data_IF_623555723801
#
_entry.id   IF_623555723801
#
_cell.length_a   1.000
_cell.length_b   1.000
_cell.length_c   1.000
_cell.angle_alpha   90.00
_cell.angle_beta   90.00
_cell.angle_gamma   90.00
#
_symmetry.space_group_name_H-M   'P 1'
#
loop_
_entity.id
_entity.type
_entity.pdbx_description
1 polymer ?
#
# COMPACT_ATOMS: atom_id res chain seq x y z
N UNK A 1 -17.53 15.62 -31.62
CA UNK A 1 -19.08 15.64 -30.48
C UNK A 1 -19.87 14.77 -31.22
N UNK A 2 -20.19 13.93 -30.09
CA UNK A 2 -21.18 13.08 -30.59
C UNK A 2 -21.55 12.78 -28.95
N UNK A 3 -23.30 12.79 -28.84
CA UNK A 3 -23.75 12.50 -28.10
C UNK A 3 -23.65 11.16 -27.08
N UNK A 4 -23.64 11.04 -25.75
CA UNK A 4 -23.50 9.57 -25.22
C UNK A 4 -25.20 9.61 -24.69
N UNK A 5 -25.72 8.30 -24.94
CA UNK A 5 -27.43 8.38 -24.67
C UNK A 5 -27.13 7.78 -23.19
N UNK A 6 -28.22 8.66 -22.23
CA UNK A 6 -28.21 7.73 -21.04
C UNK A 6 -29.31 6.74 -21.46
N UNK A 7 -28.81 6.21 -20.10
CA UNK A 7 -29.89 4.83 -20.21
C UNK A 7 -31.22 5.15 -19.49
N UNK A 8 -32.53 4.99 -19.84
CA UNK A 8 -33.57 4.74 -19.49
C UNK A 8 -33.73 4.35 -18.40
N UNK A 9 -34.55 5.44 -17.60
CA UNK A 9 -35.31 5.31 -16.22
C UNK A 9 -35.69 4.07 -15.68
N UNK A 10 -35.73 3.38 -14.30
CA UNK A 10 -36.24 1.91 -14.16
C UNK A 10 -37.77 2.66 -13.62
N UNK A 11 -38.43 1.78 -13.60
CA UNK A 11 -40.04 2.32 -13.21
C UNK A 11 -40.12 2.54 -11.83
N UNK A 12 -40.77 3.43 -11.53
CA UNK A 12 -41.44 3.60 -10.25
C UNK A 12 -42.90 3.16 -10.00
N UNK A 13 -42.50 1.99 -8.94
CA UNK A 13 -43.27 1.87 -8.23
C UNK A 13 -43.43 0.63 -7.35
N UNK A 14 -42.59 0.73 -6.06
CA UNK A 14 -43.02 -0.21 -4.87
C UNK A 14 -42.58 0.39 -3.53
N UNK A 15 -43.69 0.30 -2.60
CA UNK A 15 -43.74 0.91 -1.53
C UNK A 15 -42.02 0.65 -0.57
N UNK A 16 -41.16 1.89 -0.38
CA UNK A 16 -40.23 1.67 -0.05
C UNK A 16 -40.07 1.41 1.53
N UNK A 17 -39.49 -0.28 1.84
CA UNK A 17 -39.07 -0.37 3.04
C UNK A 17 -38.29 0.59 3.56
N UNK A 18 -38.57 0.89 4.97
CA UNK A 18 -37.64 1.76 5.65
C UNK A 18 -36.31 1.31 5.59
N UNK A 19 -35.17 2.11 4.67
CA UNK A 19 -34.20 2.29 4.49
C UNK A 19 -33.06 1.77 5.85
N UNK A 20 -33.64 2.28 6.62
CA UNK A 20 -33.05 2.15 7.70
C UNK A 20 -33.41 0.70 8.73
N UNK A 21 -33.58 -0.08 7.96
CA UNK A 21 -33.43 -1.24 8.64
C UNK A 21 -32.21 -1.82 8.31
N UNK A 22 -31.76 -1.60 7.16
CA UNK A 22 -30.38 -2.73 6.59
C UNK A 22 -29.35 -2.42 7.36
N UNK A 23 -28.98 -1.26 7.96
CA UNK A 23 -27.90 -1.57 9.00
C UNK A 23 -28.08 -1.79 10.34
N UNK A 24 -29.12 -2.33 10.49
CA UNK A 24 -29.38 -3.34 11.40
C UNK A 24 -28.95 -4.75 11.38
N UNK A 25 -28.09 -5.11 10.32
CA UNK A 25 -27.89 -6.37 10.14
C UNK A 25 -26.82 -6.90 11.24
N UNK A 26 -27.47 -8.25 11.75
CA UNK A 26 -26.68 -8.76 12.58
C UNK A 26 -25.09 -9.44 12.31
N UNK A 27 -24.72 -8.87 11.27
CA UNK A 27 -23.04 -8.88 11.35
C UNK A 27 -22.36 -8.05 11.48
N UNK A 28 -22.57 -6.62 12.03
CA UNK A 28 -22.12 -6.05 12.93
C UNK A 28 -21.79 -6.07 14.12
N UNK A 29 -22.04 -7.08 14.55
CA UNK A 29 -22.01 -7.30 16.03
C UNK A 29 -20.08 -7.69 16.57
N UNK A 30 -19.70 -8.27 15.71
CA UNK A 30 -18.28 -8.82 15.88
C UNK A 30 -17.30 -7.87 16.52
N UNK A 31 -16.77 -7.13 16.78
CA UNK A 31 -15.63 -6.15 16.95
C UNK A 31 -14.60 -6.90 18.45
N UNK A 32 -13.38 -6.68 17.40
CA UNK A 32 -12.25 -6.88 17.85
C UNK A 32 -11.59 -5.44 18.09
N UNK A 33 -10.31 -4.92 19.24
CA UNK A 33 -9.94 -3.72 19.71
C UNK A 33 -8.66 -4.18 18.35
N UNK A 34 -8.81 -2.76 17.92
CA UNK A 34 -7.75 -2.83 16.41
C UNK A 34 -5.89 -3.53 17.45
N UNK A 35 -5.46 -2.65 18.45
CA UNK A 35 -4.68 -3.07 19.36
C UNK A 35 -4.32 -4.70 19.44
N UNK A 36 -4.98 -5.25 19.43
CA UNK A 36 -5.06 -6.59 20.05
C UNK A 36 -4.70 -7.68 18.50
N UNK A 37 -4.21 -7.35 17.51
CA UNK A 37 -3.63 -8.64 16.65
C UNK A 37 -2.47 -8.82 16.56
N UNK A 38 -2.80 -10.37 17.22
CA UNK A 38 -1.57 -11.44 17.84
C UNK A 38 -0.69 -11.29 17.01
N UNK A 39 0.78 -11.73 17.77
CA UNK A 39 2.23 -12.07 17.18
C UNK A 39 2.02 -13.34 16.35
N UNK A 40 1.07 -13.37 15.82
CA UNK A 40 0.64 -15.08 15.32
C UNK A 40 0.82 -14.80 13.65
N UNK A 41 1.52 -15.55 12.92
CA UNK A 41 1.48 -15.83 11.26
C UNK A 41 0.19 -15.19 11.00
N UNK A 42 -0.77 -15.80 11.69
CA UNK A 42 -2.19 -15.16 11.33
C UNK A 42 -2.70 -13.65 11.61
N UNK A 43 -1.79 -13.30 12.31
CA UNK A 43 -2.12 -11.82 12.92
C UNK A 43 -1.09 -10.79 12.10
N UNK A 44 0.23 -11.35 11.73
CA UNK A 44 0.94 -10.89 10.66
C UNK A 44 0.33 -10.69 9.18
N UNK A 45 -0.02 -11.72 8.78
CA UNK A 45 -1.37 -11.59 7.47
C UNK A 45 -1.97 -10.89 7.39
N UNK A 46 -2.80 -10.33 8.73
CA UNK A 46 -4.20 -9.70 9.04
C UNK A 46 -3.79 -8.40 9.29
N UNK A 47 -2.62 -8.08 9.73
CA UNK A 47 -2.10 -6.34 9.99
C UNK A 47 -1.67 -6.42 8.60
N UNK A 48 -0.98 -7.06 7.79
CA UNK A 48 -0.24 -6.73 6.40
C UNK A 48 -1.44 -6.18 5.15
N UNK A 49 -2.30 -6.88 5.52
CA UNK A 49 -3.57 -6.83 4.77
C UNK A 49 -4.39 -5.27 5.25
N UNK A 50 -4.27 -5.21 6.44
CA UNK A 50 -4.92 -3.83 7.08
C UNK A 50 -4.23 -2.53 6.58
N UNK A 51 -2.63 -2.75 6.66
CA UNK A 51 -2.09 -1.72 6.19
C UNK A 51 -2.46 -1.31 4.77
N UNK A 52 -1.79 -2.23 4.19
CA UNK A 52 -2.42 -2.36 2.55
C UNK A 52 -3.66 -1.25 2.04
N UNK A 53 -4.42 -2.05 2.83
CA UNK A 53 -5.88 -1.40 2.62
C UNK A 53 -6.45 -0.33 2.94
N UNK A 54 -5.87 0.16 4.24
CA UNK A 54 -6.46 1.22 4.58
C UNK A 54 -5.80 2.77 4.05
N UNK A 55 -4.48 2.32 3.44
CA UNK A 55 -3.61 3.66 2.67
C UNK A 55 -4.16 3.46 1.16
N UNK A 56 -4.86 2.22 1.06
CA UNK A 56 -5.99 2.25 -0.62
C UNK A 56 -6.90 3.14 -0.62
N UNK A 57 -7.53 2.64 1.11
CA UNK A 57 -8.94 3.73 0.75
C UNK A 57 -9.04 5.04 0.84
N UNK A 58 -7.69 4.95 1.98
CA UNK A 58 -7.48 6.68 2.03
C UNK A 58 -6.84 7.51 1.09
N UNK A 59 -6.15 6.50 -0.14
CA UNK A 59 -5.52 7.39 -0.85
C UNK A 59 -7.17 7.64 -2.04
N UNK A 60 -7.52 6.46 -2.73
CA UNK A 60 -9.13 6.31 -3.36
C UNK A 60 -9.89 8.07 -2.73
N UNK A 61 -9.65 8.26 -1.59
CA UNK A 61 -10.86 8.94 -1.23
C UNK A 61 -10.36 10.73 -1.36
N UNK A 62 -8.56 10.30 -0.79
CA UNK A 62 -8.23 11.72 -0.94
C UNK A 62 -7.80 12.15 -1.98
N UNK A 63 -7.49 11.62 -2.94
CA UNK A 63 -7.23 11.99 -4.48
C UNK A 63 -8.38 12.05 -4.95
N UNK A 64 -9.88 12.33 -4.50
CA UNK A 64 -11.37 12.33 -5.43
C UNK A 64 -11.37 11.15 -6.24
N UNK A 65 -10.85 9.95 -6.10
CA UNK A 65 -10.84 9.18 -7.12
C UNK A 65 -12.41 8.19 -6.94
N UNK A 66 -13.17 8.70 -5.65
CA UNK A 66 -14.42 7.87 -5.36
C UNK A 66 -15.02 8.96 -4.09
N UNK A 67 -16.10 8.51 -3.79
CA UNK A 67 -17.20 9.70 -2.67
C UNK A 67 -16.42 8.61 -1.78
N UNK A 68 -16.68 9.54 -0.60
CA UNK A 68 -16.96 8.81 0.67
C UNK A 68 -17.83 9.33 1.86
N UNK A 69 -19.19 8.59 2.32
CA UNK A 69 -19.60 9.23 3.57
C UNK A 69 -19.86 8.16 4.71
N UNK A 70 -19.42 9.17 5.62
CA UNK A 70 -19.21 8.98 7.25
C UNK A 70 -20.88 9.15 7.80
N UNK A 71 -21.01 8.23 8.36
CA UNK A 71 -22.19 8.01 9.32
C UNK A 71 -21.93 8.42 10.89
N UNK A 72 -22.11 9.03 11.28
CA UNK A 72 -22.23 9.24 12.59
C UNK A 72 -23.46 8.55 13.79
N UNK A 73 -23.21 7.57 13.81
CA UNK A 73 -24.17 6.44 14.84
C UNK A 73 -24.35 7.00 16.54
N UNK A 74 -23.70 8.28 17.04
CA UNK A 74 -23.50 8.99 18.24
C UNK A 74 -22.62 8.04 19.28
N UNK A 75 -22.56 8.42 20.80
CA UNK A 75 -21.89 8.13 21.85
C UNK A 75 -22.74 6.56 21.95
N UNK A 76 -23.80 6.09 21.59
CA UNK A 76 -24.17 4.86 22.05
C UNK A 76 -23.39 3.29 22.17
N UNK A 77 -22.27 3.47 21.84
CA UNK A 77 -21.21 2.52 21.62
C UNK A 77 -21.48 1.21 20.68
N UNK A 78 -22.16 2.40 19.48
CA UNK A 78 -22.28 2.00 18.39
C UNK A 78 -21.06 1.96 17.21
N UNK A 79 -20.49 1.41 16.80
CA UNK A 79 -19.13 1.93 15.57
C UNK A 79 -19.56 2.51 14.27
N UNK A 80 -18.74 3.78 14.51
CA UNK A 80 -19.18 4.01 13.08
C UNK A 80 -18.78 3.79 11.65
N UNK A 81 -19.42 4.46 10.52
CA UNK A 81 -19.15 3.55 9.29
C UNK A 81 -18.85 4.73 8.16
N UNK A 82 -18.16 4.33 7.38
CA UNK A 82 -17.56 4.79 6.13
C UNK A 82 -18.25 4.33 4.60
N UNK A 83 -18.81 4.97 4.19
CA UNK A 83 -19.46 4.13 2.92
C UNK A 83 -19.25 4.43 1.79
N UNK A 84 -17.93 4.29 0.79
CA UNK A 84 -17.08 4.15 -0.10
C UNK A 84 -17.95 3.92 -1.24
N UNK A 85 -17.61 4.67 -2.14
CA UNK A 85 -19.00 4.77 -3.09
C UNK A 85 -18.28 5.24 -5.02
N UNK A 86 -18.78 5.09 -5.99
CA UNK A 86 -18.32 5.93 -7.08
C UNK A 86 -18.73 6.99 -7.09
N UNK A 87 -17.91 7.85 -7.91
CA UNK A 87 -17.60 9.32 -7.92
C UNK A 87 -19.24 9.49 -8.23
N UNK A 88 -19.49 11.06 -7.61
CA UNK A 88 -20.92 11.15 -7.73
C UNK A 88 -22.07 10.51 -7.83
N UNK A 89 -21.80 9.29 -6.76
CA UNK A 89 -22.83 8.59 -6.92
C UNK A 89 -23.81 8.74 -6.07
N UNK A 90 -25.46 8.71 -6.17
CA UNK A 90 -26.34 9.20 -5.72
C UNK A 90 -26.61 8.54 -4.50
N UNK A 91 -27.22 8.82 -3.66
CA UNK A 91 -27.55 8.29 -2.03
C UNK A 91 -28.30 7.28 -2.22
N UNK A 92 -29.44 6.46 -2.84
CA UNK A 92 -30.19 5.76 -3.33
C UNK A 92 -29.37 4.31 -3.93
N UNK A 93 -28.18 4.77 -4.33
CA UNK A 93 -27.59 3.94 -5.21
C UNK A 93 -25.85 3.13 -4.45
N UNK A 94 -25.68 3.47 -3.11
CA UNK A 94 -24.82 3.42 -2.14
C UNK A 94 -25.19 1.92 -2.07
N UNK A 95 -26.38 1.36 -1.62
CA UNK A 95 -26.82 0.20 -1.51
C UNK A 95 -26.25 -0.82 -2.23
N UNK A 96 -25.89 -0.25 -3.68
CA UNK A 96 -25.96 -1.48 -5.10
C UNK A 96 -24.73 -1.92 -4.82
N UNK A 97 -23.71 -0.87 -4.28
CA UNK A 97 -22.19 -0.34 -4.61
C UNK A 97 -21.45 0.09 -3.82
N UNK A 98 -21.11 -0.23 -2.80
CA UNK A 98 -20.04 0.39 -1.72
C UNK A 98 -19.11 -0.55 -1.46
N UNK A 99 -17.92 -0.30 -0.65
CA UNK A 99 -17.50 -0.22 0.29
C UNK A 99 -17.12 -0.09 1.54
N UNK A 100 -17.96 -0.75 2.29
CA UNK A 100 -18.36 -0.20 3.81
C UNK A 100 -17.10 -0.66 4.65
N UNK A 101 -16.57 0.33 5.62
CA UNK A 101 -15.94 0.36 6.56
C UNK A 101 -16.01 0.59 8.07
N UNK A 102 -15.67 -0.18 8.88
CA UNK A 102 -16.02 0.51 10.68
C UNK A 102 -14.97 1.50 10.48
N UNK A 103 -14.72 2.40 11.16
CA UNK A 103 -14.36 3.40 11.76
C UNK A 103 -13.65 3.69 12.91
N UNK A 104 -12.72 3.71 13.50
CA UNK A 104 -12.25 3.71 14.86
C UNK A 104 -12.03 5.33 15.39
N UNK A 105 -11.78 6.50 14.49
CA UNK A 105 -11.78 8.35 14.68
C UNK A 105 -12.47 8.81 14.05
N UNK A 106 -13.40 10.12 14.10
CA UNK A 106 -14.23 10.50 13.49
C UNK A 106 -13.21 11.22 11.76
N UNK A 107 -13.35 10.74 11.11
CA UNK A 107 -12.54 11.69 9.80
C UNK A 107 -12.91 13.16 9.47
N UNK A 108 -12.07 13.46 8.63
CA UNK A 108 -12.26 14.89 8.61
C UNK A 108 -13.22 15.32 7.49
N UNK A 109 -14.28 15.85 7.83
CA UNK A 109 -15.95 15.77 7.27
C UNK A 109 -16.33 17.36 6.70
N UNK A 110 -17.10 17.12 6.11
CA UNK A 110 -18.04 18.29 5.77
C UNK A 110 -18.61 19.29 6.65
N UNK A 111 -18.79 20.16 7.07
CA UNK A 111 -19.65 21.30 8.11
C UNK A 111 -21.07 20.90 8.19
N UNK A 112 -21.84 20.45 7.00
CA UNK A 112 -22.85 20.32 6.83
C UNK A 112 -23.28 18.95 6.56
N UNK A 113 -24.27 18.21 7.20
CA UNK A 113 -24.52 16.73 6.39
C UNK A 113 -25.03 16.94 5.15
N UNK A 114 -24.91 15.47 4.41
CA UNK A 114 -25.45 15.12 2.89
C UNK A 114 -26.74 15.58 2.97
N UNK A 115 -27.25 15.98 1.95
CA UNK A 115 -28.39 16.38 1.40
C UNK A 115 -29.34 15.32 1.95
N UNK A 116 -30.70 15.49 2.61
CA UNK A 116 -31.72 15.15 3.34
C UNK A 116 -31.26 13.90 4.22
N UNK A 117 -30.06 13.57 4.85
CA UNK A 117 -29.94 12.94 5.91
C UNK A 117 -28.85 13.89 7.45
N UNK A 118 -29.51 13.68 8.46
CA UNK A 118 -28.85 14.58 9.57
C UNK A 118 -27.79 13.88 9.98
N UNK A 119 -27.27 12.73 9.69
CA UNK A 119 -26.24 11.69 10.48
C UNK A 119 -24.98 11.36 9.58
N UNK A 120 -25.01 11.87 8.27
CA UNK A 120 -24.27 11.30 7.15
C UNK A 120 -23.41 12.49 6.93
N UNK A 121 -22.22 12.60 6.61
CA UNK A 121 -21.34 13.64 6.39
C UNK A 121 -20.30 13.09 5.15
N UNK A 122 -20.49 13.83 3.95
CA UNK A 122 -18.82 13.95 3.12
C UNK A 122 -17.75 14.01 3.63
N UNK A 123 -17.06 12.85 3.64
CA UNK A 123 -15.56 12.65 3.90
C UNK A 123 -14.52 13.87 3.06
N UNK A 124 -13.78 14.28 3.55
CA UNK A 124 -12.68 15.18 3.25
C UNK A 124 -11.56 15.00 3.08
N UNK A 125 -10.99 14.07 3.89
CA UNK A 125 -9.58 13.96 4.21
C UNK A 125 -9.68 12.43 5.40
N UNK A 126 -9.20 11.16 4.86
CA UNK A 126 -9.31 9.95 5.91
C UNK A 126 -7.83 9.82 6.06
N UNK A 127 -7.26 9.68 7.03
CA UNK A 127 -6.49 9.00 7.82
C UNK A 127 -6.38 7.42 7.73
N UNK A 128 -5.63 7.00 7.21
CA UNK A 128 -5.28 5.28 7.44
C UNK A 128 -5.67 4.65 8.84
N UNK A 129 -5.37 5.33 9.46
CA UNK A 129 -5.33 4.89 10.80
C UNK A 129 -6.88 5.52 11.46
N UNK A 130 -7.86 6.14 10.72
CA UNK A 130 -9.19 6.35 11.37
C UNK A 130 -10.09 4.70 10.80
N UNK A 131 -9.57 3.91 9.85
CA UNK A 131 -10.28 2.70 9.40
C UNK A 131 -9.89 1.53 10.46
N UNK A 132 -10.69 0.40 10.44
CA UNK A 132 -11.22 -0.47 11.56
C UNK A 132 -10.60 -1.65 10.97
N UNK A 133 -9.95 -2.20 11.83
CA UNK A 133 -9.32 -3.89 11.38
C UNK A 133 -10.39 -4.51 11.29
N UNK A 134 -10.19 -5.55 10.13
CA UNK A 134 -11.15 -6.86 9.74
C UNK A 134 -12.36 -6.30 9.41
N UNK A 135 -13.36 -5.38 9.02
CA UNK A 135 -14.46 -5.66 9.20
C UNK A 135 -14.40 -4.25 7.42
N UNK A 136 -14.33 -4.44 6.63
CA UNK A 136 -14.50 -4.54 5.06
C UNK A 136 -15.73 -5.44 4.16
N UNK A 137 -16.53 -4.63 4.20
CA UNK A 137 -17.77 -5.46 3.32
C UNK A 137 -18.25 -4.40 2.26
N UNK A 138 -17.98 -5.44 0.76
CA UNK A 138 -18.42 -4.97 -0.27
C UNK A 138 -19.85 -5.36 -0.74
N UNK A 139 -21.17 -4.70 -0.79
CA UNK A 139 -22.06 -4.43 -1.16
C UNK A 139 -21.82 -4.76 -3.10
N UNK A 140 -22.97 -5.94 -3.44
CA UNK A 140 -23.61 -6.19 -5.03
C UNK A 140 -24.71 -6.37 -4.85
N UNK A 141 -25.42 -5.59 -5.52
CA UNK A 141 -26.21 -5.86 -6.32
C UNK A 141 -27.79 -5.74 -5.04
N UNK A 142 -27.32 -5.03 -4.20
CA UNK A 142 -28.22 -5.09 -3.13
C UNK A 142 -28.63 -6.13 -2.03
N UNK A 143 -28.30 -7.16 -2.51
CA UNK A 143 -28.30 -8.61 -1.67
C UNK A 143 -27.51 -9.38 -1.14
N UNK A 144 -26.17 -9.43 -1.97
CA UNK A 144 -24.95 -10.17 -1.46
C UNK A 144 -23.86 -9.08 -0.64
N UNK A 145 -23.76 -9.63 0.37
CA UNK A 145 -22.59 -8.77 1.12
C UNK A 145 -21.64 -9.92 0.60
N UNK A 146 -20.50 -9.32 0.68
CA UNK A 146 -18.85 -10.37 0.52
C UNK A 146 -17.89 -9.33 1.54
N UNK A 147 -17.21 -10.24 2.27
CA UNK A 147 -16.07 -9.77 3.31
C UNK A 147 -15.03 -9.66 2.19
N UNK A 148 -14.20 -8.49 2.39
CA UNK A 148 -12.92 -8.14 1.61
C UNK A 148 -11.64 -9.19 2.30
N UNK A 149 -11.25 -9.72 1.92
CA UNK A 149 -9.95 -10.98 2.23
C UNK A 149 -8.84 -10.46 1.46
N UNK A 150 -8.86 -9.43 0.25
CA UNK A 150 -7.56 -9.42 0.21
C UNK A 150 -7.66 -7.77 -0.68
N UNK A 151 -6.96 -7.09 -0.74
CA UNK A 151 -6.90 -5.65 -1.22
C UNK A 151 -6.74 -5.72 -2.49
N UNK A 152 -6.68 -6.23 -3.58
CA UNK A 152 -7.08 -6.27 -5.01
C UNK A 152 -8.50 -6.11 -5.02
N UNK A 153 -8.98 -6.90 -4.08
CA UNK A 153 -10.87 -6.66 -4.87
C UNK A 153 -11.46 -5.77 -4.35
N UNK A 154 -10.58 -4.19 -3.81
CA UNK A 154 -11.04 -2.71 -3.62
C UNK A 154 -10.16 -2.49 -5.29
N UNK A 155 -9.42 -2.53 -5.28
CA UNK A 155 -8.54 -1.76 -6.34
C UNK A 155 -9.13 -2.01 -7.83
N UNK A 156 -9.44 -3.80 -7.63
CA UNK A 156 -10.45 -4.02 -9.08
C UNK A 156 -12.16 -3.21 -9.36
N UNK A 157 -12.41 -3.52 -7.79
CA UNK A 157 -14.04 -2.42 -7.83
C UNK A 157 -13.95 -1.05 -8.18
N UNK A 158 -12.77 -0.39 -7.98
CA UNK A 158 -12.88 1.35 -7.72
C UNK A 158 -12.03 1.01 -9.41
N UNK A 159 -11.52 -0.06 -10.44
CA UNK A 159 -11.45 0.48 -11.52
C UNK A 159 -12.26 0.19 -12.48
N UNK A 160 -13.33 -0.62 -12.04
CA UNK A 160 -14.61 -0.39 -12.84
C UNK A 160 -15.58 0.68 -12.56
N UNK A 161 -15.58 1.31 -11.31
CA UNK A 161 -15.96 2.46 -10.84
C UNK A 161 -15.64 3.56 -11.87
N UNK A 162 -14.05 3.69 -12.04
CA UNK A 162 -13.52 4.82 -13.09
C UNK A 162 -13.57 4.28 -13.89
N UNK A 163 -13.79 3.04 -15.21
CA UNK A 163 -13.54 2.46 -16.19
C UNK A 163 -12.56 2.67 -16.83
N UNK A 164 -10.75 2.28 -15.50
CA UNK A 164 -9.73 1.71 -15.76
C UNK A 164 -9.34 1.03 -16.93
N UNK A 165 -8.06 0.87 -17.49
CA UNK A 165 -7.61 -0.11 -18.78
C UNK A 165 -7.43 -1.32 -17.48
N UNK A 166 -7.91 -2.72 -17.64
CA UNK A 166 -7.77 -3.95 -17.20
C UNK A 166 -5.90 -3.72 -17.25
N UNK A 167 -5.24 -4.27 -17.71
CA UNK A 167 -3.82 -4.19 -17.65
C UNK A 167 -3.32 -3.22 -16.81
N UNK A 168 -3.67 -1.81 -16.55
CA UNK A 168 -3.50 -1.28 -15.54
C UNK A 168 -3.91 -1.43 -14.18
N UNK A 169 -5.23 -1.46 -13.94
CA UNK A 169 -5.92 -2.55 -12.80
C UNK A 169 -5.02 -3.81 -12.31
N UNK A 170 -4.58 -4.79 -13.31
CA UNK A 170 -3.84 -5.77 -13.18
C UNK A 170 -2.13 -5.31 -12.24
N UNK A 171 -1.95 -4.60 -12.81
CA UNK A 171 -0.31 -4.02 -12.39
C UNK A 171 -0.76 -3.51 -11.28
N UNK A 172 -1.54 -2.56 -10.84
CA UNK A 172 -1.10 -2.32 -9.63
C UNK A 172 -1.72 -3.46 -8.42
N UNK A 173 -2.43 -4.36 -9.03
CA UNK A 173 -3.17 -5.64 -7.79
C UNK A 173 -1.66 -6.23 -7.78
N UNK A 174 -0.72 -6.22 -8.73
CA UNK A 174 0.43 -7.23 -8.53
C UNK A 174 1.15 -6.44 -7.53
N UNK A 175 1.58 -4.69 -7.64
CA UNK A 175 1.91 -4.08 -6.83
C UNK A 175 1.60 -4.55 -5.12
N UNK A 176 0.27 -3.98 -5.17
CA UNK A 176 -0.56 -4.17 -3.79
C UNK A 176 -0.21 -5.74 -3.07
N UNK A 177 -0.65 -6.95 -4.31
CA UNK A 177 0.12 -8.09 -3.69
C UNK A 177 1.59 -8.29 -3.10
N UNK A 178 2.16 -7.73 -3.92
CA UNK A 178 3.81 -7.38 -3.71
C UNK A 178 3.69 -6.65 -2.19
N UNK A 179 3.19 -5.39 -1.68
CA UNK A 179 3.38 -4.71 -0.80
C UNK A 179 2.95 -5.50 0.21
N UNK A 180 1.25 -6.19 0.29
CA UNK A 180 1.05 -6.97 1.40
C UNK A 180 2.11 -8.32 1.72
N UNK A 181 2.67 -8.67 1.02
CA UNK A 181 3.32 -10.05 1.51
C UNK A 181 5.31 -9.66 1.85
N UNK A 182 5.19 -8.59 1.49
CA UNK A 182 6.54 -8.20 2.29
C UNK A 182 6.18 -7.08 2.96
N UNK A 183 4.97 -6.57 3.58
CA UNK A 183 4.70 -6.05 4.73
C UNK A 183 5.00 -7.17 6.01
N UNK A 184 3.62 -8.25 5.78
CA UNK A 184 3.91 -9.99 6.53
C UNK A 184 5.42 -9.83 6.92
N UNK A 185 6.24 -10.11 5.79
CA UNK A 185 7.29 -10.70 5.99
C UNK A 185 7.66 -10.05 6.99
N UNK A 186 7.93 -8.36 7.09
CA UNK A 186 8.52 -7.76 7.73
C UNK A 186 7.91 -7.46 9.05
N UNK A 187 6.82 -7.89 9.09
CA UNK A 187 6.19 -7.94 10.27
C UNK A 187 6.56 -9.23 11.22
N UNK A 188 6.58 -10.37 10.73
CA UNK A 188 7.29 -11.42 11.31
C UNK A 188 8.62 -11.62 11.53
N UNK A 189 9.70 -10.26 10.83
CA UNK A 189 11.03 -10.63 11.10
C UNK A 189 11.38 -9.07 11.06
N UNK A 190 10.22 -8.68 12.00
CA UNK A 190 10.76 -6.86 12.47
C UNK A 190 12.21 -7.26 13.67
N UNK A 191 13.10 -6.32 13.10
CA UNK A 191 14.38 -5.91 14.19
C UNK A 191 13.74 -5.34 15.33
N UNK A 192 14.38 -5.49 16.53
CA UNK A 192 14.02 -4.74 17.75
C UNK A 192 13.88 -3.23 17.76
N UNK A 193 12.83 -2.90 18.43
CA UNK A 193 13.08 -1.40 18.57
C UNK A 193 14.05 -0.52 18.96
N UNK A 194 14.66 0.41 18.29
CA UNK A 194 15.73 1.03 18.86
C UNK A 194 15.74 1.98 19.90
N UNK A 195 16.68 2.13 20.55
CA UNK A 195 17.57 2.82 21.89
C UNK A 195 17.49 3.98 21.84
N UNK A 196 16.84 4.74 21.85
CA UNK A 196 17.13 6.38 21.38
C UNK A 196 18.20 7.24 21.87
N UNK A 197 18.68 6.22 23.28
CA UNK A 197 20.59 6.73 23.73
C UNK A 197 21.65 6.01 23.29
N UNK A 198 21.42 4.69 22.81
CA UNK A 198 22.76 3.42 22.44
C UNK A 198 22.75 2.94 21.42
N UNK A 199 21.51 3.21 19.95
CA UNK A 199 21.17 2.41 18.60
C UNK A 199 21.96 3.51 17.91
N UNK A 200 22.59 2.62 16.97
CA UNK A 200 22.98 3.38 15.92
C UNK A 200 22.30 3.59 14.90
N UNK A 201 22.37 4.32 14.02
CA UNK A 201 22.09 5.21 12.81
C UNK A 201 21.44 3.91 11.71
N UNK A 202 22.36 2.99 11.62
CA UNK A 202 21.52 2.24 10.97
C UNK A 202 20.62 0.99 11.63
N UNK A 203 20.96 0.55 13.04
CA UNK A 203 19.84 0.12 13.97
C UNK A 203 18.45 0.86 13.46
N UNK A 204 18.59 2.24 13.77
CA UNK A 204 17.07 2.92 13.42
C UNK A 204 16.94 2.43 12.19
N UNK A 205 17.67 3.04 11.26
CA UNK A 205 16.92 2.87 9.69
C UNK A 205 16.62 0.91 9.61
N UNK A 206 16.96 0.55 9.56
CA UNK A 206 16.76 -0.96 9.72
C UNK A 206 15.61 -2.02 10.73
N UNK A 207 15.50 -0.71 11.38
CA UNK A 207 13.80 -1.02 12.36
C UNK A 207 12.91 -0.67 12.04
N UNK A 208 12.55 0.00 10.58
CA UNK A 208 11.24 0.40 10.18
C UNK A 208 10.60 -0.40 9.79
N UNK A 209 9.33 -0.82 10.08
CA UNK A 209 8.73 -1.80 9.49
C UNK A 209 7.09 -1.08 8.44
N UNK A 210 6.74 -0.16 8.65
CA UNK A 210 5.75 0.41 8.17
C UNK A 210 5.98 0.95 6.90
N UNK A 211 6.92 1.20 5.89
CA UNK A 211 7.23 1.88 4.98
C UNK A 211 6.31 3.34 5.13
N UNK A 212 6.14 3.18 4.05
CA UNK A 212 5.44 5.05 3.93
C UNK A 212 3.78 5.00 4.22
N UNK A 213 3.81 6.01 4.75
CA UNK A 213 2.65 6.29 5.96
C UNK A 213 1.53 6.10 4.93
N UNK A 214 1.04 7.05 3.85
CA UNK A 214 0.26 7.14 3.42
C UNK A 214 -0.36 6.28 1.86
N UNK A 215 0.84 5.58 1.59
CA UNK A 215 1.05 5.35 0.13
C UNK A 215 0.80 3.39 -0.11
N UNK A 216 -0.44 3.43 -0.76
CA UNK A 216 -1.22 1.82 -0.38
C UNK A 216 -0.09 0.88 -0.95
N UNK A 217 0.86 1.05 -2.02
CA UNK A 217 2.01 0.27 -2.34
C UNK A 217 3.59 0.33 -1.61
N UNK A 218 3.56 0.79 -0.09
CA UNK A 218 4.48 0.90 0.73
C UNK A 218 5.51 0.14 0.92
N UNK A 219 5.11 -1.13 0.48
CA UNK A 219 6.20 -1.99 0.46
C UNK A 219 6.28 -2.94 -0.59
N UNK A 220 5.97 -2.75 -1.80
CA UNK A 220 6.10 -3.12 -2.96
C UNK A 220 7.86 -3.21 -3.26
N UNK A 221 7.54 -4.65 -3.85
CA UNK A 221 9.03 -4.57 -4.67
C UNK A 221 9.23 -5.55 -6.16
N UNK A 222 8.82 -4.21 -6.68
CA UNK A 222 8.77 -5.14 -7.91
C UNK A 222 10.36 -4.77 -8.83
N UNK A 223 10.05 -5.78 -10.25
CA UNK A 223 11.21 -5.37 -10.84
C UNK A 223 10.87 -5.98 -12.23
N UNK A 224 11.51 -4.45 -13.20
CA UNK A 224 11.58 -4.78 -14.38
C UNK A 224 12.27 -6.02 -15.15
N UNK A 225 11.96 -6.84 -16.12
CA UNK A 225 12.89 -7.55 -16.35
C UNK A 225 14.44 -6.97 -17.20
N UNK A 226 15.38 -7.21 -17.39
CA UNK A 226 15.49 -8.90 -16.86
C UNK A 226 15.94 -9.14 -15.27
N UNK A 227 15.72 -8.00 -14.44
CA UNK A 227 15.53 -8.57 -12.99
C UNK A 227 14.77 -9.14 -12.50
N UNK A 228 14.84 -10.14 -11.67
CA UNK A 228 14.22 -11.32 -11.43
C UNK A 228 13.89 -11.09 -10.14
N UNK A 229 11.74 -11.14 -10.00
CA UNK A 229 10.97 -10.76 -8.56
C UNK A 229 12.28 -11.16 -6.94
N UNK A 230 12.28 -9.61 -6.92
CA UNK A 230 12.65 -9.40 -5.56
C UNK A 230 11.67 -10.28 -4.15
N UNK A 231 12.40 -11.47 -3.70
CA UNK A 231 11.24 -12.34 -2.34
C UNK A 231 10.97 -11.88 -1.67
N UNK A 232 9.91 -11.63 -0.51
CA UNK A 232 10.68 -10.94 0.79
C UNK A 232 11.26 -11.01 1.60
N UNK A 233 11.73 -12.74 1.19
CA UNK A 233 13.22 -13.04 2.28
C UNK A 233 14.40 -12.46 1.52
N UNK A 234 14.44 -12.13 0.66
CA UNK A 234 15.49 -11.68 -0.04
C UNK A 234 16.38 -10.67 1.07
N UNK A 235 17.82 -10.97 1.60
CA UNK A 235 18.57 -10.07 2.33
C UNK A 235 19.14 -9.04 1.83
N UNK A 236 18.10 -7.61 2.54
CA UNK A 236 18.52 -6.42 1.69
C UNK A 236 19.44 -5.24 3.24
N UNK A 237 19.44 -6.27 4.22
CA UNK A 237 20.14 -5.32 5.10
C UNK A 237 21.73 -5.82 5.11
N UNK A 238 21.84 -6.91 4.98
CA UNK A 238 23.25 -7.04 4.97
C UNK A 238 24.06 -7.22 3.64
N UNK A 239 24.41 -6.50 3.00
CA UNK A 239 25.36 -6.49 1.04
C UNK A 239 26.53 -6.63 1.09
N UNK A 240 26.85 -7.78 0.01
CA UNK A 240 28.37 -7.73 -0.22
C UNK A 240 28.01 -7.18 -1.66
N UNK A 241 28.73 -6.16 -1.91
CA UNK A 241 28.92 -5.12 -3.24
C UNK A 241 29.23 -6.12 -4.52
N UNK A 242 29.27 -6.09 -5.38
CA UNK A 242 30.29 -6.64 -6.62
C UNK A 242 30.89 -5.52 -7.22
N UNK A 243 32.25 -5.87 -7.26
CA UNK A 243 32.53 -4.86 -8.49
C UNK A 243 32.93 -5.20 -9.83
N UNK A 244 32.36 -4.09 -10.93
CA UNK A 244 32.72 -4.78 -11.93
C UNK A 244 33.83 -3.91 -12.89
N UNK A 245 34.50 -4.48 -13.31
CA UNK A 245 35.52 -3.40 -15.07
C UNK A 245 34.35 -2.84 -15.90
N UNK A 246 34.51 -1.48 -16.06
CA UNK A 246 33.93 -0.41 -16.66
C UNK A 246 35.00 0.12 -17.78
N UNK A 247 34.62 -0.11 -18.88
CA UNK A 247 35.78 0.55 -19.64
C UNK A 247 35.19 2.42 -19.75
N UNK A 248 36.30 3.13 -19.86
CA UNK A 248 36.19 4.73 -19.18
C UNK A 248 35.96 5.54 -20.76
N UNK A 249 36.11 4.72 -21.60
CA UNK A 249 35.21 5.33 -22.95
C UNK A 249 33.45 5.17 -22.92
N UNK A 250 33.24 4.07 -22.04
CA UNK A 250 31.62 4.08 -21.62
C UNK A 250 31.17 4.40 -20.93
N UNK A 251 31.77 5.26 -19.71
CA UNK A 251 31.71 5.95 -18.65
C UNK A 251 32.01 7.31 -18.52
N UNK A 252 30.57 7.90 -18.29
CA UNK A 252 31.07 9.61 -18.11
C UNK A 252 31.69 9.98 -16.80
N UNK A 253 32.20 10.33 -15.81
CA UNK A 253 32.60 10.48 -14.57
C UNK A 253 32.33 12.23 -14.75
N UNK A 254 32.00 12.15 -13.19
CA UNK A 254 31.55 13.83 -12.67
C UNK A 254 31.88 13.68 -11.50
N UNK A 255 32.80 14.74 -11.57
CA UNK A 255 33.38 14.96 -9.43
C UNK A 255 34.65 14.27 -9.58
N UNK A 256 34.58 14.15 -8.17
CA UNK A 256 35.81 13.42 -7.83
C UNK A 256 35.58 11.86 -7.41
N UNK A 257 34.71 11.13 -7.75
CA UNK A 257 34.09 9.59 -7.70
C UNK A 257 35.50 8.52 -7.41
N UNK A 258 36.46 8.87 -8.43
CA UNK A 258 37.79 7.92 -7.84
C UNK A 258 38.51 8.01 -6.76
N UNK A 259 38.67 9.08 -5.86
CA UNK A 259 38.90 9.56 -4.56
C UNK A 259 38.41 9.24 -3.49
N UNK A 260 36.43 9.32 -3.80
CA UNK A 260 35.62 8.60 -3.18
C UNK A 260 35.53 6.64 -2.81
N UNK A 261 35.52 6.61 -4.21
CA UNK A 261 35.74 5.26 -4.42
C UNK A 261 36.89 4.35 -3.41
N UNK A 262 38.14 5.01 -3.66
CA UNK A 262 39.19 4.70 -3.03
C UNK A 262 39.10 4.06 -1.27
N UNK A 263 38.16 4.38 -1.23
CA UNK A 263 38.22 4.29 0.60
C UNK A 263 37.06 3.20 0.62
N UNK A 264 36.28 3.32 -0.20
CA UNK A 264 35.72 1.44 -0.48
C UNK A 264 35.97 0.58 -1.50
N UNK A 265 36.92 0.48 -2.23
CA UNK A 265 38.16 -0.35 -2.39
C UNK A 265 39.27 -0.83 -0.77
N UNK A 266 39.65 0.08 -0.30
CA UNK A 266 40.51 -0.34 0.97
C UNK A 266 39.49 -1.16 2.06
N UNK A 267 38.30 -0.39 2.33
CA UNK A 267 37.63 -1.46 2.77
C UNK A 267 37.69 -2.73 2.14
N UNK A 268 36.88 -3.11 1.37
CA UNK A 268 36.90 -3.85 0.60
C UNK A 268 38.29 -5.13 0.69
N UNK A 269 39.09 -4.43 0.50
CA UNK A 269 40.40 -5.07 0.26
C UNK A 269 40.82 -6.08 2.00
N UNK A 270 40.52 -4.99 2.80
CA UNK A 270 40.84 -5.43 4.10
C UNK A 270 39.82 -6.72 4.28
N UNK A 271 38.36 -6.73 4.04
CA UNK A 271 37.41 -7.72 4.47
C UNK A 271 38.29 -8.81 3.94
N UNK A 272 38.78 -8.63 2.63
CA UNK A 272 39.25 -10.26 2.15
C UNK A 272 40.39 -10.81 2.24
N UNK A 273 41.23 -10.16 3.32
CA UNK A 273 42.91 -10.77 4.03
C UNK A 273 43.85 -10.26 3.16
N UNK A 274 43.55 -8.72 2.48
CA UNK A 274 45.03 -8.31 1.99
C UNK A 274 45.62 -8.84 0.64
N UNK A 275 45.19 -9.74 0.26
CA UNK A 275 46.26 -10.39 -0.81
C UNK A 275 45.23 -10.59 -2.19
N UNK A 276 44.03 -9.57 -2.31
CA UNK A 276 42.87 -9.88 -3.22
C UNK A 276 42.68 -7.91 -3.62
N UNK A 277 43.59 -7.33 -4.20
CA UNK A 277 43.05 -5.80 -4.07
C UNK A 277 42.12 -6.40 -5.68
N UNK A 278 41.33 -5.53 -5.30
CA UNK A 278 40.18 -5.05 -6.61
C UNK A 278 40.62 -4.21 -7.94
N UNK A 279 41.56 -3.53 -8.06
CA UNK A 279 42.49 -2.21 -8.21
C UNK A 279 43.40 -3.47 -9.03
N UNK A 280 43.83 -4.70 -8.80
CA UNK A 280 44.80 -5.35 -9.32
C UNK A 280 44.40 -6.55 -10.51
N UNK A 281 43.00 -6.48 -10.63
CA UNK A 281 42.37 -6.86 -11.56
C UNK A 281 41.32 -6.34 -12.42
N UNK A 282 42.32 -5.23 -13.04
CA UNK A 282 41.89 -4.43 -13.55
C UNK A 282 42.57 -3.60 -14.38
N UNK A 283 42.78 -2.92 -15.73
CA UNK A 283 43.40 -1.96 -16.35
C UNK A 283 42.78 -0.71 -15.72
N UNK A 284 43.49 -0.31 -14.53
CA UNK A 284 43.19 1.05 -14.04
C UNK A 284 43.17 2.43 -15.38
N UNK A 285 43.92 2.56 -16.34
CA UNK A 285 44.37 3.34 -17.22
C UNK A 285 43.36 3.47 -18.23
N UNK A 286 42.64 2.30 -18.78
CA UNK A 286 41.27 2.17 -19.55
C UNK A 286 40.10 2.08 -18.91
N UNK A 287 39.84 1.41 -17.67
CA UNK A 287 38.63 0.53 -17.18
C UNK A 287 38.56 1.37 -15.92
N UNK A 288 37.27 1.29 -15.12
CA UNK A 288 37.32 2.01 -13.79
C UNK A 288 36.24 0.58 -13.04
N UNK A 289 37.15 0.42 -11.96
CA UNK A 289 35.82 -0.41 -11.21
C UNK A 289 34.72 0.42 -10.33
N UNK A 290 33.68 -0.17 -10.78
CA UNK A 290 32.25 0.01 -10.26
C UNK A 290 31.35 -0.55 -9.24
N UNK A 291 31.32 0.09 -8.24
CA UNK A 291 30.85 -0.82 -7.01
C UNK A 291 29.32 -1.30 -7.94
N UNK A 292 28.34 -2.62 -7.65
CA UNK A 292 27.17 -2.98 -8.34
C UNK A 292 26.60 -3.66 -7.57
N UNK A 293 25.24 -3.75 -7.13
CA UNK A 293 24.40 -3.94 -6.37
C UNK A 293 24.18 -5.67 -7.29
N UNK A 294 24.09 -6.47 -6.38
CA UNK A 294 24.07 -8.10 -6.98
C UNK A 294 23.02 -8.36 -7.59
N UNK A 295 21.73 -7.83 -7.71
CA UNK A 295 20.51 -7.62 -7.76
C UNK A 295 20.31 -7.35 -9.25
N UNK A 296 20.86 -6.08 -9.27
CA UNK A 296 21.50 -5.61 -10.52
C UNK A 296 22.31 -5.95 -11.68
N UNK A 297 23.12 -6.86 -11.64
CA UNK A 297 23.86 -7.52 -12.18
C UNK A 297 23.16 -8.29 -13.63
N UNK A 298 22.15 -8.71 -13.60
CA UNK A 298 20.97 -9.11 -15.01
C UNK A 298 20.91 -7.86 -15.66
N UNK A 299 20.92 -6.45 -15.51
CA UNK A 299 20.79 -5.63 -16.24
C UNK A 299 21.96 -4.78 -16.70
N UNK A 300 23.14 -5.10 -15.93
CA UNK A 300 24.11 -3.86 -16.21
C UNK A 300 25.38 -5.21 -17.29
N UNK A 301 25.10 -6.65 -17.28
CA UNK A 301 26.07 -7.72 -17.88
C UNK A 301 25.30 -7.71 -19.56
N UNK A 302 24.69 -6.85 -19.79
CA UNK A 302 23.46 -7.10 -20.89
C UNK A 302 24.54 -6.16 -22.14
#
# INVERSE_FOLDING_TARGET
MSARSVPQALPQSQSRPDQYHILRTPFLSSISAPHLVSRSPAGHAKRALHATVSRLLACLVNEQLVDAHYVDLGDTGSSSYIFITPYESAPDSWAACSIISQITHKPVVDKTPSEGRDNVYRVRFLDPEDIGVDQWIQWRDYSSVVSITDATQIMQQAGEWMLCDSAAVEAICSELTSSVNNQMHAYAHSKPEPNILSSTAIEWEQSIVEGHATHPMHRARYSEPPLEPISPDTNMFDLALTFIAVPRSQIKVIGELERLLSLLYANADAEHGGNAFILDSIDCSTELAMPVHPLHLPAVLR
#
